data_IF_607917932913
#
_entry.id   IF_607917932913
#
_cell.length_a   1.000
_cell.length_b   1.000
_cell.length_c   1.000
_cell.angle_alpha   90.00
_cell.angle_beta   90.00
_cell.angle_gamma   90.00
#
_symmetry.space_group_name_H-M   'P 1'
#
loop_
_entity.id
_entity.type
_entity.pdbx_description
1 polymer ?
#
# COMPACT_ATOMS: atom_id res chain seq x y z
N UNK A 1 -3.29 -14.97 4.37
CA UNK A 1 -2.91 -15.33 2.99
C UNK A 1 -4.17 -15.92 2.31
N UNK A 2 -4.20 -17.65 2.74
CA UNK A 2 -4.78 -18.81 2.46
C UNK A 2 -6.03 -18.10 2.21
N UNK A 3 -6.91 -17.82 3.04
CA UNK A 3 -8.38 -17.52 2.77
C UNK A 3 -8.56 -16.34 2.00
N UNK A 4 -7.89 -15.11 1.80
CA UNK A 4 -8.26 -14.19 0.85
C UNK A 4 -7.95 -14.93 -0.60
N UNK A 5 -6.81 -16.10 -0.63
CA UNK A 5 -6.32 -16.71 -2.12
C UNK A 5 -7.39 -17.25 -2.51
N UNK A 6 -7.85 -18.50 -1.79
CA UNK A 6 -8.85 -19.35 -1.72
C UNK A 6 -10.30 -18.52 -2.23
N UNK A 7 -10.57 -17.60 -1.56
CA UNK A 7 -11.64 -16.51 -2.15
C UNK A 7 -11.91 -16.10 -3.63
N UNK A 8 -11.04 -15.61 -3.92
CA UNK A 8 -10.26 -15.05 -5.31
C UNK A 8 -10.44 -16.29 -6.35
N UNK A 9 -10.16 -17.48 -5.95
CA UNK A 9 -10.00 -18.51 -6.88
C UNK A 9 -9.35 -18.49 -7.81
N UNK A 10 -9.21 -18.39 -9.11
CA UNK A 10 -8.67 -19.14 -10.11
C UNK A 10 -8.11 -17.02 -10.47
N UNK A 11 -8.23 -16.21 -10.29
CA UNK A 11 -8.03 -14.85 -10.36
C UNK A 11 -6.80 -14.49 -9.96
N UNK A 12 -5.93 -14.07 -10.62
CA UNK A 12 -4.40 -13.56 -10.00
C UNK A 12 -4.43 -12.07 -9.22
N UNK A 13 -3.69 -11.96 -7.86
CA UNK A 13 -3.69 -10.99 -7.50
C UNK A 13 -2.06 -10.54 -6.69
N UNK A 14 -2.16 -9.44 -7.03
CA UNK A 14 -0.32 -9.61 -6.98
C UNK A 14 -0.49 -8.65 -5.33
N UNK A 15 0.16 -8.85 -4.47
CA UNK A 15 0.53 -8.72 -2.80
C UNK A 15 1.48 -7.23 -3.28
N UNK A 16 0.88 -5.94 -2.03
CA UNK A 16 0.87 -4.82 -2.34
C UNK A 16 0.50 -4.44 -0.85
N UNK A 17 1.78 -3.10 -0.48
CA UNK A 17 1.38 -2.21 0.34
C UNK A 17 2.31 -3.30 1.37
N UNK A 18 1.93 -2.77 3.02
CA UNK A 18 3.21 -2.97 3.75
C UNK A 18 3.45 -4.61 4.46
N UNK A 19 2.08 -5.32 3.29
CA UNK A 19 2.58 -6.92 3.46
C UNK A 19 3.82 -7.45 2.77
N UNK A 20 3.47 -6.51 1.79
CA UNK A 20 4.63 -6.76 0.46
C UNK A 20 5.75 -6.28 0.82
N UNK A 21 5.78 -5.03 1.36
CA UNK A 21 7.44 -4.87 1.78
C UNK A 21 7.61 -6.04 2.79
N UNK A 22 6.97 -6.32 3.80
CA UNK A 22 7.32 -7.20 4.90
C UNK A 22 7.28 -8.61 4.24
N UNK A 23 6.94 -9.17 3.30
CA UNK A 23 7.68 -10.39 2.74
C UNK A 23 9.03 -10.17 1.84
N UNK A 24 9.10 -9.12 2.03
CA UNK A 24 10.45 -8.77 1.12
C UNK A 24 12.05 -8.55 2.40
N UNK A 25 11.63 -9.19 3.89
CA UNK A 25 12.51 -9.41 4.87
C UNK A 25 12.35 -8.04 6.05
N UNK A 26 11.63 -7.03 5.80
CA UNK A 26 11.19 -5.84 6.24
C UNK A 26 10.69 -6.16 7.71
N UNK A 27 10.77 -5.33 8.79
CA UNK A 27 10.07 -5.25 9.60
C UNK A 27 9.29 -4.08 10.27
N UNK A 28 7.87 -4.59 10.02
CA UNK A 28 6.83 -3.73 9.99
C UNK A 28 5.59 -4.45 10.79
N UNK A 29 4.82 -3.70 11.48
CA UNK A 29 3.35 -3.53 11.71
C UNK A 29 2.54 -3.93 10.67
N UNK A 30 2.34 -5.01 10.25
CA UNK A 30 1.38 -5.18 8.96
C UNK A 30 -0.24 -5.80 9.92
N UNK A 31 -1.35 -4.36 9.69
CA UNK A 31 -2.57 -4.39 10.00
C UNK A 31 -3.18 -5.16 8.82
N UNK A 32 -3.30 -4.76 7.67
CA UNK A 32 -4.18 -4.66 6.99
C UNK A 32 -3.88 -5.77 5.44
N UNK A 33 -4.45 -5.90 4.72
CA UNK A 33 -3.98 -6.47 3.26
C UNK A 33 -4.61 -5.91 2.17
N UNK A 34 -3.53 -5.71 1.43
CA UNK A 34 -3.69 -4.97 -0.15
C UNK A 34 -3.45 -6.04 -1.08
N UNK A 35 -4.17 -5.93 -1.80
CA UNK A 35 -4.06 -6.97 -3.29
C UNK A 35 -4.38 -5.60 -4.55
N UNK A 36 -3.50 -5.97 -5.65
CA UNK A 36 -3.87 -5.34 -6.86
C UNK A 36 -4.16 -6.91 -7.66
N UNK A 37 -5.47 -6.57 -8.21
CA UNK A 37 -5.84 -6.83 -9.19
C UNK A 37 -6.11 -6.29 -10.42
N UNK A 38 -6.02 -6.57 -11.42
CA UNK A 38 -6.34 -6.71 -13.34
C UNK A 38 -7.28 -5.51 -13.25
N UNK A 39 -7.57 -4.56 -14.47
CA UNK A 39 -8.57 -4.09 -14.00
C UNK A 39 -9.24 -4.87 -14.93
N UNK A 40 -9.28 -5.66 -15.46
CA UNK A 40 -10.54 -6.64 -16.36
C UNK A 40 -10.94 -7.56 -15.34
N UNK A 41 -10.38 -8.07 -14.14
CA UNK A 41 -11.08 -8.93 -13.09
C UNK A 41 -11.46 -8.11 -12.17
N UNK A 42 -11.13 -7.03 -12.15
CA UNK A 42 -11.57 -6.21 -10.54
C UNK A 42 -13.29 -6.20 -10.17
N UNK A 43 -13.77 -6.85 -11.15
CA UNK A 43 -15.53 -6.65 -10.89
C UNK A 43 -15.39 -7.93 -10.50
N UNK A 44 -15.11 -8.99 -11.02
CA UNK A 44 -15.18 -10.74 -10.49
C UNK A 44 -14.59 -11.11 -9.28
N UNK A 45 -12.93 -9.99 -8.59
CA UNK A 45 -12.66 -10.45 -7.87
C UNK A 45 -13.55 -10.21 -6.68
N UNK A 46 -13.76 -8.38 -6.75
CA UNK A 46 -15.23 -7.99 -6.13
C UNK A 46 -16.47 -9.11 -5.48
N UNK A 47 -16.57 -9.39 -6.72
CA UNK A 47 -18.27 -10.46 -6.48
C UNK A 47 -17.27 -11.57 -6.00
N UNK A 48 -15.87 -12.50 -5.87
CA UNK A 48 -15.78 -13.57 -5.56
C UNK A 48 -15.55 -13.22 -3.90
N UNK A 49 -15.19 -12.17 -3.22
CA UNK A 49 -14.97 -11.73 -2.06
C UNK A 49 -16.14 -12.02 -1.42
N UNK A 50 -17.06 -10.70 -1.70
CA UNK A 50 -18.38 -10.80 -1.42
C UNK A 50 -18.85 -12.60 -1.33
N UNK A 51 -18.97 -13.01 -2.57
CA UNK A 51 -19.73 -14.48 -1.90
C UNK A 51 -19.36 -15.24 -0.82
N UNK A 52 -17.51 -15.01 -0.58
CA UNK A 52 -16.87 -15.93 0.04
C UNK A 52 -17.45 -15.09 1.76
N UNK A 53 -17.85 -14.46 1.87
CA UNK A 53 -18.55 -14.15 3.35
C UNK A 53 -17.98 -12.83 3.61
N UNK A 54 -17.17 -12.30 2.66
CA UNK A 54 -16.35 -11.04 3.10
C UNK A 54 -17.74 -9.79 2.93
N UNK A 55 -17.03 -8.98 4.19
CA UNK A 55 -18.23 -7.38 4.40
C UNK A 55 -17.96 -6.51 3.79
N UNK A 56 -18.24 -5.65 2.75
CA UNK A 56 -18.00 -4.02 2.21
C UNK A 56 -17.26 -3.54 3.27
N UNK A 57 -16.39 -2.93 3.42
CA UNK A 57 -15.99 -1.72 4.38
C UNK A 57 -16.37 -0.20 3.41
N UNK A 58 -17.51 0.18 3.92
CA UNK A 58 -17.67 1.45 3.58
C UNK A 58 -16.58 2.71 3.66
N UNK A 59 -16.40 2.83 4.48
CA UNK A 59 -15.73 3.89 5.42
C UNK A 59 -13.73 3.59 4.65
N UNK A 60 -13.77 4.82 5.22
CA UNK A 60 -11.97 4.64 4.20
C UNK A 60 -11.42 3.90 4.52
N UNK A 61 -10.18 3.62 3.89
CA UNK A 61 -8.88 2.60 4.07
C UNK A 61 -8.15 3.31 5.49
N UNK A 62 -8.28 4.83 5.56
CA UNK A 62 -7.17 5.22 6.62
C UNK A 62 -7.67 5.32 8.36
N UNK A 63 -9.30 5.38 7.81
CA UNK A 63 -9.67 5.02 9.60
C UNK A 63 -10.25 3.59 10.07
N UNK A 64 -10.51 4.25 11.28
CA UNK A 64 -10.90 3.27 12.04
C UNK A 64 -12.32 2.63 12.12
N UNK A 65 -12.81 1.59 13.05
CA UNK A 65 -14.37 1.70 13.53
C UNK A 65 -15.22 2.40 13.47
N UNK A 66 -16.23 3.03 12.60
CA UNK A 66 -16.88 4.30 12.95
C UNK A 66 -17.13 4.84 14.40
N UNK A 67 -17.71 3.62 15.62
CA UNK A 67 -17.80 3.81 16.80
C UNK A 67 -16.63 4.70 17.33
N UNK A 68 -15.37 4.17 16.83
CA UNK A 68 -14.23 5.53 17.43
C UNK A 68 -14.44 7.09 16.91
N UNK A 69 -15.24 6.76 15.99
CA UNK A 69 -14.86 8.63 15.73
C UNK A 69 -16.19 9.69 16.18
N UNK A 70 -17.12 8.71 17.30
CA UNK A 70 -17.88 9.45 18.16
C UNK A 70 -17.21 10.75 18.99
N UNK A 71 -17.88 12.25 18.59
CA UNK A 71 -17.55 13.44 19.18
C UNK A 71 -17.08 14.22 18.34
N UNK A 72 -17.21 15.77 18.03
CA UNK A 72 -16.83 16.58 17.91
C UNK A 72 -15.09 16.51 17.26
N UNK A 73 -14.64 16.57 18.17
CA UNK A 73 -12.85 16.56 17.49
C UNK A 73 -12.58 15.15 16.50
N UNK A 74 -12.73 14.00 17.01
CA UNK A 74 -13.05 12.34 16.23
C UNK A 74 -13.44 12.65 14.92
N UNK A 75 -15.11 13.78 15.15
CA UNK A 75 -15.44 13.57 13.50
C UNK A 75 -14.42 14.42 12.52
N UNK A 76 -13.83 15.22 13.36
CA UNK A 76 -13.26 16.48 12.06
C UNK A 76 -11.48 15.86 11.81
N UNK A 77 -11.03 14.45 12.97
CA UNK A 77 -10.15 14.02 12.68
C UNK A 77 -10.81 12.91 11.29
N UNK A 78 -11.42 12.34 11.50
CA UNK A 78 -12.45 11.09 10.29
C UNK A 78 -12.42 11.86 9.18
N UNK A 79 -13.17 13.33 8.76
CA UNK A 79 -13.34 13.97 7.55
C UNK A 79 -11.89 14.33 7.25
N UNK A 80 -10.89 14.44 8.03
CA UNK A 80 -9.22 15.10 7.20
C UNK A 80 -8.91 13.83 6.87
N UNK A 81 -9.09 12.55 7.37
CA UNK A 81 -8.61 10.79 6.81
C UNK A 81 -9.65 10.86 5.19
N UNK A 82 -11.15 11.03 5.50
CA UNK A 82 -11.44 10.79 4.11
C UNK A 82 -10.50 11.69 2.96
N UNK A 83 -10.58 12.62 3.29
CA UNK A 83 -10.08 13.55 2.54
C UNK A 83 -8.51 13.41 1.79
N UNK A 84 -7.40 12.71 2.50
CA UNK A 84 -6.24 12.33 2.76
C UNK A 84 -6.11 11.04 1.87
N UNK A 85 -7.13 10.17 2.46
CA UNK A 85 -6.71 9.01 1.23
C UNK A 85 -8.18 9.22 -0.06
N UNK A 86 -9.26 9.78 -0.15
CA UNK A 86 -9.62 9.69 -1.41
C UNK A 86 -9.57 9.42 -2.62
N UNK A 87 -8.12 9.31 -3.06
CA UNK A 87 -7.82 8.79 -4.02
C UNK A 87 -7.78 7.03 -4.16
N UNK A 88 -7.33 6.93 -2.99
CA UNK A 88 -6.93 5.41 -2.49
C UNK A 88 -8.37 4.93 -2.83
N UNK A 89 -9.46 5.55 -1.81
CA UNK A 89 -10.50 4.98 -1.60
C UNK A 89 -11.68 5.12 -2.99
N UNK A 90 -11.37 5.60 -3.64
CA UNK A 90 -11.94 5.61 -5.02
C UNK A 90 -11.60 4.72 -6.14
N UNK A 91 -10.36 4.32 -5.94
CA UNK A 91 -9.49 3.36 -6.62
C UNK A 91 -9.62 1.82 -6.01
N UNK A 92 -10.11 1.81 -4.71
CA UNK A 92 -10.18 0.45 -4.39
C UNK A 92 -11.80 -0.05 -3.88
N UNK A 93 -11.42 -1.03 -3.94
CA UNK A 93 -12.58 -2.04 -3.39
C UNK A 93 -12.10 -2.55 -1.80
N UNK A 94 -13.24 -2.56 -0.91
CA UNK A 94 -12.33 -2.58 0.52
C UNK A 94 -13.43 -3.33 1.67
N UNK A 95 -12.80 -4.65 2.22
CA UNK A 95 -13.48 -5.37 3.02
C UNK A 95 -13.40 -5.85 4.11
N UNK A 96 -14.00 -6.01 5.24
CA UNK A 96 -13.17 -6.70 6.52
C UNK A 96 -13.90 -8.26 6.11
N UNK A 97 -12.84 -9.30 6.90
CA UNK A 97 -13.19 -10.74 6.66
C UNK A 97 -14.66 -10.81 7.37
N UNK A 98 -15.40 -12.02 7.17
CA UNK A 98 -16.68 -12.65 7.89
C UNK A 98 -16.40 -12.60 9.16
N UNK A 99 -17.13 -12.48 9.98
CA UNK A 99 -17.42 -12.37 11.41
C UNK A 99 -16.99 -13.72 11.98
N UNK A 100 -16.69 -14.91 11.60
CA UNK A 100 -16.78 -15.88 12.54
C UNK A 100 -14.89 -16.43 12.33
N UNK A 101 -14.04 -15.42 10.89
CA UNK A 101 -13.00 -15.13 11.08
C UNK A 101 -12.25 -14.76 12.55
N UNK A 102 -12.93 -13.74 13.42
CA UNK A 102 -12.58 -12.83 14.10
C UNK A 102 -11.23 -11.97 13.78
N UNK A 103 -11.09 -12.00 12.74
CA UNK A 103 -10.13 -10.44 12.44
C UNK A 103 -10.43 -9.35 12.03
N UNK A 104 -9.67 -8.12 12.15
CA UNK A 104 -10.15 -7.00 12.10
C UNK A 104 -9.46 -6.27 10.96
N UNK A 105 -8.59 -7.33 10.49
CA UNK A 105 -7.92 -6.91 9.36
C UNK A 105 -8.44 -6.02 7.79
N UNK A 106 -8.70 -5.13 7.06
CA UNK A 106 -8.98 -4.99 6.37
C UNK A 106 -8.22 -5.73 5.38
N UNK A 107 -9.33 -5.83 4.42
CA UNK A 107 -8.21 -6.02 2.44
C UNK A 107 -8.85 -4.95 1.53
N UNK A 108 -8.12 -4.36 1.02
CA UNK A 108 -8.19 -3.50 0.06
C UNK A 108 -7.98 -3.93 -1.33
N UNK A 109 -8.56 -4.59 -2.64
CA UNK A 109 -8.01 -4.71 -3.93
C UNK A 109 -8.57 -3.46 -4.27
N UNK A 110 -7.01 -3.08 -5.40
CA UNK A 110 -6.62 -2.41 -5.97
C UNK A 110 -6.51 -2.34 -7.45
N UNK A 111 -7.03 -1.32 -8.60
CA UNK A 111 -6.76 -1.79 -9.75
C UNK A 111 -5.18 -1.65 -10.54
N UNK A 112 -5.08 -2.31 -11.43
CA UNK A 112 -3.79 -2.50 -11.56
C UNK A 112 -3.38 -1.28 -12.53
N UNK A 113 -4.61 -0.59 -12.75
CA UNK A 113 -4.34 1.20 -13.64
C UNK A 113 -3.73 1.87 -12.72
N UNK A 114 -4.45 2.00 -11.25
CA UNK A 114 -4.19 2.90 -10.33
C UNK A 114 -2.99 2.47 -9.69
N UNK A 115 -2.40 1.35 -9.51
CA UNK A 115 -0.84 1.08 -8.76
C UNK A 115 -0.37 0.84 -9.90
N UNK A 116 0.05 1.38 -11.31
CA UNK A 116 0.74 1.49 -12.14
C UNK A 116 1.13 -0.45 -12.41
N UNK A 117 0.79 -1.24 -12.39
CA UNK A 117 1.16 -3.17 -12.16
C UNK A 117 0.85 -2.97 -13.34
N UNK A 118 1.85 -3.77 -14.25
CA UNK A 118 1.52 -4.72 -15.67
C UNK A 118 2.11 -6.05 -15.36
N UNK A 119 0.69 -7.15 -15.25
CA UNK A 119 0.66 -8.53 -14.50
C UNK A 119 1.97 -9.17 -15.48
N UNK A 120 1.72 -8.87 -16.84
CA UNK A 120 2.71 -9.54 -17.36
C UNK A 120 4.23 -9.71 -17.35
N UNK A 121 4.40 -8.32 -17.09
CA UNK A 121 6.04 -8.09 -16.91
C UNK A 121 6.23 -8.72 -15.10
N UNK A 122 5.19 -8.91 -14.29
CA UNK A 122 5.52 -9.37 -12.97
C UNK A 122 5.33 -10.56 -12.79
N UNK A 123 4.70 -11.34 -13.34
CA UNK A 123 4.82 -12.50 -13.59
C UNK A 123 6.14 -13.62 -13.68
N UNK A 124 7.00 -12.67 -14.58
CA UNK A 124 8.26 -12.88 -14.65
C UNK A 124 9.57 -12.42 -13.53
N UNK A 125 9.34 -11.80 -12.85
CA UNK A 125 10.13 -11.20 -11.77
C UNK A 125 9.24 -11.30 -10.37
N UNK A 126 8.47 -12.05 -10.27
CA UNK A 126 7.56 -12.05 -9.39
C UNK A 126 8.91 -13.47 -8.21
N UNK A 127 9.41 -12.90 -6.93
CA UNK A 127 9.75 -13.32 -5.92
C UNK A 127 9.86 -14.90 -5.52
N UNK A 128 8.34 -14.69 -5.34
CA UNK A 128 7.33 -16.02 -4.89
C UNK A 128 5.82 -16.17 -5.44
N UNK A 129 5.51 -17.26 -5.41
CA UNK A 129 3.88 -17.05 -6.03
C UNK A 129 3.30 -18.41 -4.50
N UNK A 130 2.28 -18.16 -3.80
CA UNK A 130 1.42 -18.61 -2.94
C UNK A 130 0.03 -18.78 -4.30
N UNK A 131 -0.40 -19.88 -4.15
CA UNK A 131 -1.59 -20.25 -5.56
C UNK A 131 -1.81 -19.35 -6.94
N UNK A 132 -2.81 -18.45 -6.00
CA UNK A 132 -3.19 -17.30 -7.35
C UNK A 132 -2.46 -15.94 -6.94
N UNK A 133 -2.36 -15.82 -5.59
CA UNK A 133 -1.28 -14.76 -5.14
C UNK A 133 0.23 -14.51 -5.48
N UNK A 134 0.97 -13.42 -6.23
CA UNK A 134 2.04 -12.78 -6.46
C UNK A 134 2.63 -11.93 -5.75
N UNK A 135 3.94 -12.13 -5.39
CA UNK A 135 4.83 -11.66 -4.45
C UNK A 135 5.66 -10.69 -5.36
N UNK A 136 5.79 -9.40 -5.41
CA UNK A 136 6.75 -9.24 -6.34
C UNK A 136 7.94 -8.51 -5.55
N UNK A 137 9.14 -8.44 -6.26
CA UNK A 137 10.61 -7.84 -5.85
C UNK A 137 10.14 -6.67 -5.77
N UNK A 138 11.41 -6.08 -4.74
CA UNK A 138 11.31 -5.00 -4.28
C UNK A 138 11.41 -3.94 -5.66
N UNK A 139 11.90 -3.90 -6.58
CA UNK A 139 11.67 -3.12 -7.78
C UNK A 139 10.49 -2.82 -8.36
N UNK A 140 10.00 -3.41 -8.49
CA UNK A 140 8.81 -3.97 -9.14
C UNK A 140 7.70 -3.21 -7.55
N UNK A 141 7.95 -3.01 -6.34
CA UNK A 141 6.93 -2.52 -5.40
C UNK A 141 7.39 -1.20 -5.54
N UNK A 142 9.03 -1.05 -5.59
CA UNK A 142 9.23 0.73 -5.47
C UNK A 142 8.63 1.51 -6.55
N UNK A 143 8.95 1.34 -7.95
CA UNK A 143 8.38 1.21 -9.26
C UNK A 143 7.23 1.51 -8.80
N UNK A 144 6.09 1.09 -8.52
CA UNK A 144 4.28 0.79 -8.37
C UNK A 144 4.13 1.91 -6.85
N UNK A 145 5.17 1.75 -6.10
CA UNK A 145 4.77 2.87 -5.33
C UNK A 145 5.03 4.50 -5.67
N UNK A 146 5.94 4.42 -6.72
CA UNK A 146 6.37 5.98 -6.77
C UNK A 146 5.88 6.57 -8.18
N UNK A 147 5.18 5.46 -8.72
CA UNK A 147 4.30 5.92 -9.91
C UNK A 147 3.03 6.10 -9.64
N UNK A 148 2.55 5.64 -8.43
CA UNK A 148 1.23 5.88 -7.89
C UNK A 148 1.52 7.35 -7.10
N UNK A 149 2.28 7.35 -6.06
CA UNK A 149 2.76 9.04 -5.23
C UNK A 149 2.87 9.81 -6.39
N UNK A 150 3.26 9.79 -7.32
CA UNK A 150 3.60 10.92 -8.25
C UNK A 150 2.16 11.34 -8.98
N UNK A 151 0.98 10.76 -9.39
CA UNK A 151 0.21 11.04 -9.79
C UNK A 151 -1.18 10.99 -8.68
N UNK A 152 -1.11 10.91 -7.41
CA UNK A 152 -1.68 11.21 -6.25
C UNK A 152 -2.70 13.20 -6.22
N UNK A 153 -3.20 13.08 -6.66
CA UNK A 153 -3.78 14.65 -6.77
C UNK A 153 -3.47 15.35 -5.62
N UNK A 154 -3.47 15.16 -4.25
CA UNK A 154 -3.06 15.16 -3.12
C UNK A 154 -2.32 14.99 -2.29
N UNK A 155 -1.31 15.86 -1.53
CA UNK A 155 -0.63 15.54 -0.95
C UNK A 155 -0.67 15.54 0.54
N UNK A 156 -0.84 14.51 1.50
CA UNK A 156 -1.58 14.00 2.72
C UNK A 156 -1.09 12.47 3.07
N UNK A 157 -1.61 12.51 4.32
CA UNK A 157 -1.26 11.08 4.98
C UNK A 157 -1.18 9.80 3.99
N UNK A 158 -1.96 9.86 3.05
CA UNK A 158 -1.57 8.41 1.62
C UNK A 158 -0.44 8.90 0.85
N UNK A 159 0.19 9.28 0.64
CA UNK A 159 1.10 9.76 -0.19
C UNK A 159 2.44 9.95 0.75
N UNK A 160 2.21 10.44 2.49
CA UNK A 160 3.20 11.01 2.94
C UNK A 160 3.67 8.68 2.88
N UNK A 161 2.35 8.40 3.30
CA UNK A 161 2.87 6.74 3.26
C UNK A 161 3.40 5.90 2.22
N UNK A 162 3.04 6.24 0.90
CA UNK A 162 3.97 5.73 -0.43
C UNK A 162 5.04 6.78 -0.22
N UNK A 163 5.58 7.14 -0.03
CA UNK A 163 6.87 8.19 -0.01
C UNK A 163 7.80 7.59 1.10
N UNK A 164 7.24 7.32 2.11
CA UNK A 164 7.94 6.18 3.93
C UNK A 164 7.57 4.92 3.01
N UNK A 165 7.29 4.32 2.23
CA UNK A 165 7.35 2.52 1.68
C UNK A 165 8.30 2.64 0.76
N UNK A 166 8.20 3.71 0.04
CA UNK A 166 9.57 3.74 -1.03
C UNK A 166 10.55 4.23 -0.52
N UNK A 167 10.94 5.22 0.21
CA UNK A 167 12.33 5.41 0.55
C UNK A 167 12.82 4.45 1.60
N UNK A 168 12.52 4.91 2.65
CA UNK A 168 12.48 4.31 4.12
C UNK A 168 12.49 2.96 4.31
N UNK A 169 11.63 2.39 3.21
CA UNK A 169 11.56 0.62 3.92
C UNK A 169 12.08 0.09 2.52
N UNK A 170 11.65 0.06 1.58
CA UNK A 170 11.75 -0.35 0.12
C UNK A 170 13.39 0.01 -0.40
N UNK A 171 13.55 1.18 -0.47
CA UNK A 171 15.41 1.85 -0.80
C UNK A 171 16.01 2.12 0.23
N UNK A 172 15.92 1.90 1.55
CA UNK A 172 16.59 2.28 2.41
C UNK A 172 16.88 0.99 3.45
N UNK A 173 15.82 0.69 3.84
CA UNK A 173 15.95 -0.59 4.53
C UNK A 173 16.73 -2.17 3.87
N UNK A 174 16.23 -2.28 2.74
CA UNK A 174 16.43 -3.48 1.51
C UNK A 174 17.74 -2.76 0.66
N UNK A 175 18.53 -1.84 1.16
CA UNK A 175 19.65 -1.05 0.60
C UNK A 175 19.75 -1.37 -0.93
N UNK A 176 18.47 -0.99 -1.92
CA UNK A 176 18.31 -1.32 -3.16
C UNK A 176 20.18 0.14 -3.80
N UNK A 177 19.88 -0.46 -5.19
CA UNK A 177 20.93 0.41 -5.80
C UNK A 177 20.10 1.57 -6.17
N UNK A 178 21.17 2.84 -6.31
CA UNK A 178 21.03 3.84 -6.69
C UNK A 178 20.05 4.16 -7.86
N UNK A 179 20.48 3.09 -8.96
CA UNK A 179 19.99 3.39 -10.45
C UNK A 179 18.84 2.17 -10.45
N UNK A 180 17.85 1.71 -8.85
CA UNK A 180 17.01 0.83 -9.20
C UNK A 180 15.71 1.29 -10.29
N UNK A 181 15.54 2.40 -10.36
CA UNK A 181 14.91 2.91 -11.31
C UNK A 181 14.91 3.50 -12.78
N UNK A 182 16.19 3.11 -13.35
CA UNK A 182 16.81 3.92 -14.05
C UNK A 182 16.20 3.17 -15.54
N UNK A 183 15.94 1.99 -15.25
CA UNK A 183 15.03 1.18 -16.64
C UNK A 183 13.71 1.59 -16.49
N UNK A 184 13.16 2.32 -15.09
CA UNK A 184 11.62 3.14 -15.75
C UNK A 184 11.44 4.28 -16.59
N UNK A 185 10.91 3.50 -17.58
CA UNK A 185 9.99 4.46 -18.47
C UNK A 185 8.93 5.39 -18.20
N UNK A 186 9.11 5.57 -16.59
CA UNK A 186 8.25 6.79 -16.01
C UNK A 186 9.23 8.06 -15.65
N UNK A 187 9.50 9.08 -16.44
CA UNK A 187 10.15 10.21 -15.99
C UNK A 187 10.03 11.01 -14.84
N UNK A 188 8.72 10.83 -14.81
CA UNK A 188 8.23 11.65 -13.73
C UNK A 188 8.37 10.44 -12.44
N UNK A 189 8.36 9.56 -12.03
CA UNK A 189 8.71 8.60 -11.19
C UNK A 189 10.01 8.54 -11.27
N UNK A 190 10.68 8.38 -12.15
CA UNK A 190 12.17 8.51 -11.85
C UNK A 190 13.11 9.40 -11.38
N UNK A 191 12.71 10.71 -11.97
CA UNK A 191 12.82 12.38 -11.30
C UNK A 191 12.48 12.34 -10.06
N UNK A 192 11.35 12.14 -9.79
CA UNK A 192 10.98 11.95 -7.97
C UNK A 192 11.65 11.50 -7.13
N UNK A 193 12.08 9.93 -7.42
CA UNK A 193 12.75 8.85 -6.89
C UNK A 193 14.00 9.63 -7.15
N UNK A 194 15.00 9.96 -7.64
CA UNK A 194 16.03 10.87 -7.74
C UNK A 194 16.78 11.99 -6.51
N UNK A 195 15.32 12.51 -6.65
CA UNK A 195 15.56 13.69 -5.98
C UNK A 195 15.23 13.58 -4.22
N UNK A 196 14.03 12.36 -4.35
CA UNK A 196 13.69 12.09 -2.88
C UNK A 196 15.35 11.21 -1.85
N UNK A 197 15.83 10.75 -2.74
CA UNK A 197 17.13 10.23 -2.40
C UNK A 197 18.21 11.12 -2.56
N UNK A 198 18.40 12.04 -3.24
CA UNK A 198 19.43 12.99 -3.57
C UNK A 198 20.33 12.60 -4.15
N UNK A 199 20.42 11.80 -5.13
CA UNK A 199 21.34 11.23 -5.92
C UNK A 199 22.23 11.64 -6.65
N UNK A 200 21.87 12.75 -6.70
CA UNK A 200 22.99 13.62 -7.59
C UNK A 200 23.78 14.77 -6.71
N UNK A 201 23.88 15.09 -5.64
CA UNK A 201 24.03 15.08 -3.98
C UNK A 201 24.99 14.23 -3.23
N UNK A 202 25.27 14.41 -2.12
CA UNK A 202 25.61 13.52 -1.02
C UNK A 202 24.71 12.42 -0.96
N UNK A 203 24.16 11.92 -1.88
CA UNK A 203 22.66 10.86 -1.40
C UNK A 203 22.35 10.65 -0.03
N UNK A 204 21.23 10.29 0.77
CA UNK A 204 20.53 9.91 1.91
C UNK A 204 21.85 9.23 2.90
N UNK A 205 21.67 9.18 4.29
CA UNK A 205 22.12 8.39 5.52
C UNK A 205 20.78 7.27 5.23
N UNK A 206 20.67 6.55 4.71
CA UNK A 206 19.92 5.77 4.78
C UNK A 206 19.65 5.00 6.40
N UNK A 207 20.61 4.64 6.94
CA UNK A 207 20.44 4.28 8.55
C UNK A 207 19.57 5.44 9.40
N UNK A 208 20.38 6.47 9.38
CA UNK A 208 19.44 7.38 10.20
C UNK A 208 18.62 8.16 9.43
N UNK A 209 18.00 7.95 8.08
CA UNK A 209 17.04 8.62 7.37
C UNK A 209 15.79 7.25 8.35
N UNK A 210 16.06 6.08 7.98
CA UNK A 210 14.79 5.35 8.20
C UNK A 210 14.63 5.43 9.78
N UNK A 211 15.65 5.33 10.66
CA UNK A 211 14.90 5.95 12.09
C UNK A 211 14.37 6.96 12.64
N UNK A 212 14.58 7.88 11.45
CA UNK A 212 14.19 9.24 12.04
C UNK A 212 12.35 9.19 11.74
N UNK A 213 12.32 8.81 10.46
CA UNK A 213 10.94 8.48 9.72
C UNK A 213 10.21 7.49 10.87
N UNK A 214 10.39 6.55 11.56
CA UNK A 214 10.15 5.85 12.26
C UNK A 214 9.47 6.48 13.64
N UNK A 215 9.69 7.49 13.71
CA UNK A 215 9.61 8.58 14.98
C UNK A 215 8.14 9.66 14.06
N UNK A 216 8.31 10.20 13.23
CA UNK A 216 7.91 11.05 12.81
C UNK A 216 6.02 10.38 12.11
N UNK A 217 6.23 8.81 12.62
CA UNK A 217 5.19 8.16 11.72
C UNK A 217 4.35 8.01 13.42
N UNK A 218 4.98 8.07 14.75
CA UNK A 218 4.46 7.98 15.94
C UNK A 218 4.04 9.63 16.30
N UNK A 219 3.08 10.16 16.13
CA UNK A 219 2.65 11.71 16.51
C UNK A 219 2.05 12.12 17.98
N UNK A 220 3.29 11.89 19.11
CA UNK A 220 3.21 12.08 20.34
C UNK A 220 1.74 12.89 20.48
N UNK A 221 1.42 14.09 19.68
CA UNK A 221 0.65 14.75 19.98
C UNK A 221 -0.70 14.44 20.16
N UNK A 222 -1.22 13.61 18.93
CA UNK A 222 -2.67 12.57 18.86
C UNK A 222 -2.47 11.77 19.90
N UNK A 223 -1.00 10.98 20.82
CA UNK A 223 -1.45 10.23 21.69
C UNK A 223 -1.31 10.55 23.06
N UNK A 224 -1.51 11.69 23.20
CA UNK A 224 -1.51 12.73 24.46
C UNK A 224 -3.04 13.53 24.40
N UNK A 225 -3.87 13.44 24.03
CA UNK A 225 -5.42 13.55 23.97
C UNK A 225 -6.67 12.25 23.84
N UNK A 226 -5.87 11.40 24.45
CA UNK A 226 -6.83 10.73 25.28
C UNK A 226 -7.18 10.33 26.74
#
# INVERSE_FOLDING_TARGET
MEFIASALGPIQGLLWGERAIAALGVRLVCDNYMLVIRDADFDDAVQRLRSAGFEDWVWSYGSLDPNFYKGRLKENIYRRIVKEFDSLDKNSARFIFPSEKQMTAKVALLSSSYAHIRFDSVTESAVSRDGNILYPDAAVLLRSFVQTLVREPVLGMWTSTLSMWAVSYIYGELMLGDDVLDECDDDGARDWFNKSIRRSAQGIDRITYTKRLGRVGYDENLAKAV
#
